data_IF_180144049338
#
_entry.id   IF_180144049338
#
_cell.length_a   1.000
_cell.length_b   1.000
_cell.length_c   1.000
_cell.angle_alpha   90.00
_cell.angle_beta   90.00
_cell.angle_gamma   90.00
#
_symmetry.space_group_name_H-M   'P 1'
#
loop_
_entity.id
_entity.type
_entity.pdbx_description
1 polymer ?
#
# COMPACT_ATOMS: atom_id res chain seq x y z
N UNK A 1 16.02 -6.62 -11.87
CA UNK A 1 15.61 -6.67 -10.52
C UNK A 1 16.67 -5.54 -9.70
N UNK A 2 17.48 -4.74 -10.37
CA UNK A 2 18.19 -3.63 -9.92
C UNK A 2 17.36 -2.12 -9.77
N UNK A 3 16.53 -2.00 -10.82
CA UNK A 3 15.68 -0.98 -10.86
C UNK A 3 14.68 -0.98 -9.67
N UNK A 4 14.16 -2.21 -9.62
CA UNK A 4 12.99 -2.30 -8.52
C UNK A 4 13.41 -2.42 -7.15
N UNK A 5 14.27 -2.92 -6.90
CA UNK A 5 15.00 -2.44 -5.61
C UNK A 5 15.71 -1.13 -5.19
N UNK A 6 15.46 -0.41 -6.23
CA UNK A 6 15.92 1.15 -5.96
C UNK A 6 14.43 1.68 -5.86
N UNK A 7 13.57 1.65 -6.23
CA UNK A 7 12.26 1.93 -6.66
C UNK A 7 11.92 1.77 -4.98
N UNK A 8 12.44 0.61 -4.21
CA UNK A 8 11.53 0.28 -3.15
C UNK A 8 12.62 0.44 -2.16
N UNK A 9 13.52 1.01 -2.32
CA UNK A 9 14.64 2.11 -1.35
C UNK A 9 15.57 0.81 -0.91
N UNK A 10 15.85 -0.07 -1.80
CA UNK A 10 17.05 -1.10 -1.31
C UNK A 10 18.00 -0.97 -1.80
N UNK A 11 18.95 -0.87 -1.33
CA UNK A 11 20.31 -0.44 -2.02
C UNK A 11 20.53 -2.24 -2.88
N UNK A 12 20.56 -2.23 -4.76
CA UNK A 12 21.21 -3.23 -5.20
C UNK A 12 22.34 -3.93 -4.83
N UNK A 13 23.37 -3.48 -4.54
CA UNK A 13 24.81 -4.13 -4.05
C UNK A 13 24.53 -4.67 -2.69
N UNK A 14 24.04 -4.43 -1.82
CA UNK A 14 23.70 -4.66 -0.54
C UNK A 14 22.53 -5.79 -0.53
N UNK A 15 21.51 -5.85 -1.49
CA UNK A 15 20.23 -6.55 -0.93
C UNK A 15 19.87 -7.68 -2.33
N UNK A 16 20.03 -7.59 -3.29
CA UNK A 16 20.75 -8.38 -4.29
C UNK A 16 20.57 -9.69 -4.45
N UNK A 17 21.28 -10.19 -3.49
CA UNK A 17 22.11 -11.64 -2.70
C UNK A 17 21.64 -12.02 -1.61
N UNK A 18 20.80 -11.01 -0.74
CA UNK A 18 20.54 -11.66 0.61
C UNK A 18 19.96 -12.66 0.27
N UNK A 19 19.13 -13.31 1.40
CA UNK A 19 18.38 -14.20 2.03
C UNK A 19 17.11 -13.53 2.37
N UNK A 20 16.26 -13.98 2.38
CA UNK A 20 14.70 -13.56 3.26
C UNK A 20 14.95 -13.11 4.56
N UNK A 21 15.55 -14.29 5.03
CA UNK A 21 16.31 -14.24 7.05
C UNK A 21 17.17 -12.94 7.04
N UNK A 22 17.92 -12.51 6.22
CA UNK A 22 18.76 -11.40 6.56
C UNK A 22 17.99 -10.30 6.70
N UNK A 23 16.70 -10.17 6.64
CA UNK A 23 16.36 -8.73 6.26
C UNK A 23 15.41 -8.40 7.27
N UNK A 24 15.32 -7.23 8.10
CA UNK A 24 13.78 -6.57 8.62
C UNK A 24 12.62 -6.68 7.96
N UNK A 25 11.61 -6.83 8.77
CA UNK A 25 10.22 -6.88 8.63
C UNK A 25 9.90 -5.98 7.16
N UNK A 26 10.46 -4.38 7.53
CA UNK A 26 10.60 -3.65 5.99
C UNK A 26 10.53 -3.90 5.57
N UNK A 27 11.90 -3.98 5.27
CA UNK A 27 13.51 -4.47 3.77
C UNK A 27 12.63 -5.58 3.58
N UNK A 28 12.17 -6.52 4.13
CA UNK A 28 10.96 -8.01 3.92
C UNK A 28 10.28 -7.51 2.58
N UNK A 29 9.49 -6.41 3.47
CA UNK A 29 8.05 -6.18 2.47
C UNK A 29 8.30 -5.27 1.66
N UNK A 30 9.52 -4.32 1.53
CA UNK A 30 10.04 -3.82 0.36
C UNK A 30 10.67 -4.67 -0.86
N UNK A 31 11.60 -5.95 -0.15
CA UNK A 31 12.08 -6.61 -1.42
C UNK A 31 10.22 -7.53 -1.87
N UNK A 32 9.78 -7.96 -1.46
CA UNK A 32 8.19 -8.42 -2.04
C UNK A 32 7.65 -7.56 -2.84
N UNK A 33 7.55 -6.08 -2.64
CA UNK A 33 6.97 -5.26 -3.46
C UNK A 33 7.95 -5.28 -4.77
N UNK A 34 9.14 -4.96 -4.51
CA UNK A 34 10.03 -5.68 -6.20
C UNK A 34 9.65 -6.67 -6.67
N UNK A 35 9.65 -7.40 -6.07
CA UNK A 35 9.34 -8.82 -6.88
C UNK A 35 8.25 -9.54 -7.56
N UNK A 36 7.54 -8.46 -6.94
CA UNK A 36 5.53 -8.15 -7.48
C UNK A 36 6.14 -7.29 -8.78
N UNK A 37 6.86 -6.66 -8.67
CA UNK A 37 6.41 -5.14 -9.61
C UNK A 37 7.53 -5.69 -11.04
N UNK A 38 8.96 -6.61 -10.63
CA UNK A 38 9.69 -6.91 -11.62
C UNK A 38 9.25 -7.55 -13.01
N UNK A 39 8.46 -8.13 -13.35
CA UNK A 39 7.34 -8.66 -14.57
C UNK A 39 6.69 -7.34 -14.99
N UNK A 40 6.94 -6.01 -14.99
CA UNK A 40 6.05 -4.83 -14.83
C UNK A 40 4.09 -5.51 -15.27
N UNK A 41 3.63 -6.01 -14.11
CA UNK A 41 2.75 -6.68 -13.86
C UNK A 41 1.49 -5.17 -14.42
N UNK A 42 0.41 -5.52 -15.00
CA UNK A 42 -1.04 -4.49 -15.10
C UNK A 42 -1.60 -4.38 -14.02
N UNK A 43 -1.69 -5.20 -12.72
CA UNK A 43 -2.23 -4.84 -11.48
C UNK A 43 -1.44 -5.61 -10.85
N UNK A 44 -1.33 -4.39 -9.00
CA UNK A 44 -0.35 -4.82 -8.29
C UNK A 44 -1.68 -5.20 -6.86
N UNK A 45 -1.86 -6.41 -6.68
CA UNK A 45 -2.36 -6.51 -5.29
C UNK A 45 -1.45 -6.43 -4.05
N UNK A 46 -2.11 -5.60 -3.19
CA UNK A 46 -1.04 -5.45 -1.97
C UNK A 46 -1.71 -5.84 -0.68
N UNK A 47 -1.86 -6.66 -0.19
CA UNK A 47 -2.78 -7.40 1.14
C UNK A 47 -2.53 -6.70 1.97
N UNK A 48 -2.70 -5.67 3.24
CA UNK A 48 -2.05 -5.15 4.51
C UNK A 48 -0.33 -5.29 4.20
N UNK A 49 0.45 -4.39 3.31
CA UNK A 49 1.28 -4.34 3.10
C UNK A 49 2.01 -3.54 4.48
N UNK A 50 1.28 -3.10 4.98
CA UNK A 50 2.42 -2.19 6.55
C UNK A 50 2.31 -2.96 7.59
N UNK A 51 1.07 -3.64 8.05
CA UNK A 51 0.48 -4.45 8.73
C UNK A 51 2.13 -5.06 9.45
N UNK A 52 1.91 -4.95 11.13
CA UNK A 52 3.14 -4.70 12.00
C UNK A 52 4.59 -4.40 11.55
N UNK A 53 4.53 -3.28 10.93
CA UNK A 53 5.61 -2.36 10.50
C UNK A 53 5.67 -1.38 11.51
N UNK A 54 7.16 -0.53 11.92
CA UNK A 54 7.35 0.51 12.37
C UNK A 54 6.40 1.51 11.62
N UNK A 55 6.66 2.56 12.52
CA UNK A 55 5.99 3.97 11.69
C UNK A 55 7.28 4.43 10.79
N UNK A 56 8.66 4.30 10.96
CA UNK A 56 9.54 4.68 9.91
C UNK A 56 9.45 3.76 8.83
N UNK A 57 9.19 2.28 8.90
CA UNK A 57 9.28 1.74 7.87
C UNK A 57 8.10 1.72 6.83
N UNK A 58 6.56 2.18 7.61
CA UNK A 58 6.00 2.64 7.07
C UNK A 58 5.86 3.66 6.00
N UNK A 59 6.11 4.36 6.43
CA UNK A 59 7.06 5.91 5.18
C UNK A 59 7.94 5.28 4.20
N UNK A 60 8.55 4.17 4.19
CA UNK A 60 9.60 3.89 3.08
C UNK A 60 8.50 3.00 2.11
N UNK A 61 7.59 2.12 2.63
CA UNK A 61 6.70 1.29 2.10
C UNK A 61 5.39 2.34 1.32
N UNK A 62 5.42 3.39 1.94
CA UNK A 62 4.47 4.82 1.05
C UNK A 62 5.37 5.19 0.27
N UNK A 63 6.64 5.51 0.02
CA UNK A 63 7.30 5.88 -0.39
C UNK A 63 7.67 5.10 -2.18
N UNK A 64 7.77 4.13 -1.67
CA UNK A 64 8.55 3.05 -2.28
C UNK A 64 6.81 2.49 -3.66
N UNK A 65 5.84 2.79 -3.05
CA UNK A 65 4.54 2.70 -3.90
C UNK A 65 4.40 4.19 -4.56
N UNK A 66 4.67 5.04 -3.68
CA UNK A 66 4.56 6.40 -4.47
C UNK A 66 5.20 5.85 -5.78
N UNK A 67 6.87 5.89 -5.75
CA UNK A 67 7.83 5.70 -6.91
C UNK A 67 7.02 4.96 -8.09
N UNK A 68 6.55 3.91 -7.54
CA UNK A 68 6.17 2.74 -8.27
C UNK A 68 4.71 3.20 -9.05
N UNK A 69 3.84 4.24 -8.44
CA UNK A 69 2.90 5.02 -9.70
C UNK A 69 3.95 5.73 -10.46
N UNK A 70 4.72 6.34 -10.15
CA UNK A 70 5.38 7.41 -10.84
C UNK A 70 5.53 6.72 -12.25
N UNK A 71 6.79 5.77 -11.88
CA UNK A 71 7.75 5.01 -12.52
C UNK A 71 6.52 3.86 -13.71
N UNK A 72 5.17 3.54 -13.02
CA UNK A 72 4.34 2.90 -13.92
C UNK A 72 2.69 3.01 -14.09
N UNK A 73 2.89 4.38 -14.68
CA UNK A 73 1.42 5.21 -14.31
C UNK A 73 0.29 4.15 -14.92
N UNK A 74 0.58 3.03 -16.15
CA UNK A 74 -0.30 2.19 -15.86
C UNK A 74 -0.92 1.02 -16.01
N UNK A 75 -0.26 1.32 -14.83
CA UNK A 75 -0.13 -0.15 -13.26
C UNK A 75 -1.43 0.31 -12.21
N UNK A 76 -2.36 -0.36 -12.18
CA UNK A 76 -3.56 -0.65 -10.98
C UNK A 76 -2.73 -1.12 -10.18
N UNK A 77 -3.15 -0.02 -8.97
CA UNK A 77 -2.60 -0.99 -7.54
C UNK A 77 -3.90 -0.72 -6.65
N UNK A 78 -4.16 -2.46 -6.00
CA UNK A 78 -5.53 -2.62 -5.33
C UNK A 78 -4.65 -2.59 -4.17
N UNK A 79 -4.92 -1.82 -2.74
CA UNK A 79 -4.57 -2.33 -1.75
C UNK A 79 -5.37 -2.38 -0.66
N UNK A 80 -5.51 -3.48 0.29
CA UNK A 80 -6.41 -3.85 1.35
C UNK A 80 -5.25 -3.26 2.61
N UNK A 81 -6.26 -2.65 3.45
CA UNK A 81 -6.21 -1.90 4.65
C UNK A 81 -7.16 -1.76 5.52
N UNK A 82 -6.73 -1.98 6.59
CA UNK A 82 -7.61 -1.36 7.73
C UNK A 82 -7.51 -0.26 7.95
N UNK A 83 -5.94 0.89 7.60
CA UNK A 83 -5.44 1.64 8.35
C UNK A 83 -6.06 2.90 7.51
N UNK A 84 -7.00 3.84 7.92
CA UNK A 84 -7.52 5.04 7.15
C UNK A 84 -6.69 5.97 7.09
N UNK A 85 -5.48 6.39 7.88
CA UNK A 85 -4.87 7.44 7.71
C UNK A 85 -3.81 7.05 6.31
N UNK A 86 -3.26 5.23 6.38
CA UNK A 86 -2.59 4.87 5.41
C UNK A 86 -3.19 5.54 3.97
N UNK A 87 -4.52 5.03 4.07
CA UNK A 87 -5.83 5.04 3.12
C UNK A 87 -5.88 6.13 1.85
N UNK A 88 -6.20 6.99 3.38
CA UNK A 88 -6.00 8.63 3.12
C UNK A 88 -5.00 9.24 2.33
N UNK A 89 -3.62 8.60 2.29
CA UNK A 89 -2.68 9.46 1.28
C UNK A 89 -2.44 8.91 0.10
N UNK A 90 -2.61 7.48 0.50
CA UNK A 90 -2.23 6.46 -1.16
C UNK A 90 -2.89 6.38 -1.63
N UNK A 91 -4.68 6.58 -1.70
CA UNK A 91 -5.63 5.69 -2.69
C UNK A 91 -6.26 6.67 -3.10
N UNK A 92 -6.94 6.58 -4.36
CA UNK A 92 -7.59 7.86 -5.13
C UNK A 92 -8.71 7.21 -5.05
N UNK A 93 -9.63 6.17 -5.51
CA UNK A 93 -10.46 5.49 -4.43
C UNK A 93 -10.69 4.90 -3.36
N UNK A 94 -11.57 4.60 -2.74
CA UNK A 94 -12.44 3.73 -1.90
C UNK A 94 -13.19 2.89 -1.98
N UNK A 95 -12.97 1.69 -1.74
CA UNK A 95 -14.25 0.02 -1.47
C UNK A 95 -14.36 0.12 -0.09
N UNK A 96 -15.02 0.41 0.42
CA UNK A 96 -15.42 -0.21 1.95
C UNK A 96 -16.35 -1.05 1.86
N UNK A 97 -15.80 -2.33 2.66
CA UNK A 97 -16.09 -4.09 2.53
C UNK A 97 -16.63 -4.36 4.12
N UNK A 98 -17.85 -4.64 4.45
CA UNK A 98 -18.26 -5.13 5.48
C UNK A 98 -19.28 -5.98 5.53
N UNK A 99 -18.95 -7.28 6.23
CA UNK A 99 -19.28 -8.47 6.52
C UNK A 99 -19.80 -8.66 5.10
N UNK A 100 -18.78 -8.94 4.31
CA UNK A 100 -18.79 -9.87 2.60
C UNK A 100 -19.46 -8.81 1.42
N UNK A 101 -19.85 -7.72 1.68
CA UNK A 101 -20.48 -6.81 1.15
C UNK A 101 -19.74 -5.34 0.82
N UNK A 102 -19.65 -4.72 -0.52
CA UNK A 102 -19.34 -3.57 -1.16
C UNK A 102 -20.63 -2.81 -0.47
N UNK A 103 -20.29 -2.19 0.86
CA UNK A 103 -21.44 -0.98 1.35
C UNK A 103 -20.87 -0.01 0.78
N UNK A 104 -19.97 1.29 -0.10
CA UNK A 104 -19.83 2.38 -0.39
C UNK A 104 -18.64 2.33 -1.11
N UNK A 105 -18.62 3.16 -2.32
CA UNK A 105 -17.75 2.85 -3.01
C UNK A 105 -17.23 4.62 -3.51
N UNK A 106 -16.30 5.07 -3.54
CA UNK A 106 -16.28 6.33 -4.42
C UNK A 106 -14.50 7.20 -4.42
N UNK A 107 -14.46 7.76 -4.62
CA UNK A 107 -13.46 8.99 -4.29
C UNK A 107 -12.99 8.90 -3.10
N UNK A 108 -11.59 8.95 -2.57
CA UNK A 108 -11.34 8.77 -1.51
C UNK A 108 -12.10 10.53 -0.38
N UNK A 109 -11.88 11.46 -1.41
CA UNK A 109 -12.16 12.73 -0.45
C UNK A 109 -13.63 12.43 0.02
N UNK A 110 -14.22 12.08 -1.17
CA UNK A 110 -15.67 12.06 -0.44
C UNK A 110 -16.49 10.70 0.18
N UNK A 111 -15.64 9.42 0.21
CA UNK A 111 -15.89 8.36 1.58
C UNK A 111 -15.48 9.21 2.35
N UNK A 112 -14.34 9.57 2.56
CA UNK A 112 -13.36 9.73 3.94
C UNK A 112 -14.22 11.28 4.15
N UNK A 113 -14.42 12.53 3.70
CA UNK A 113 -15.14 13.83 4.14
C UNK A 113 -16.74 13.61 3.72
N UNK A 114 -17.36 12.86 3.19
CA UNK A 114 -19.06 12.70 3.19
C UNK A 114 -19.64 11.66 3.29
N UNK A 115 -18.97 10.33 4.18
CA UNK A 115 -19.20 9.24 4.26
C UNK A 115 -21.05 9.01 3.83
N UNK A 116 -21.81 8.39 3.08
CA UNK A 116 -22.69 7.89 3.14
C UNK A 116 -23.47 7.07 3.75
N UNK A 117 -22.76 5.55 3.99
CA UNK A 117 -23.45 4.53 4.71
C UNK A 117 -22.88 4.62 6.27
N UNK A 118 -23.54 4.03 6.77
CA UNK A 118 -23.15 4.15 8.49
C UNK A 118 -22.49 3.21 8.88
N UNK A 119 -21.82 2.22 8.26
CA UNK A 119 -20.65 1.51 8.95
C UNK A 119 -19.21 2.56 7.98
N UNK A 120 -19.52 2.85 7.32
CA UNK A 120 -18.08 4.41 6.65
C UNK A 120 -18.09 5.31 7.74
N UNK A 121 -18.79 5.70 8.02
CA UNK A 121 -19.18 6.92 9.11
C UNK A 121 -18.68 6.20 10.99
N UNK A 122 -18.53 5.18 10.94
CA UNK A 122 -18.20 4.86 11.88
C UNK A 122 -16.98 4.44 11.97
N UNK A 123 -16.26 3.82 10.96
CA UNK A 123 -14.95 4.06 10.75
C UNK A 123 -13.73 5.10 10.26
N UNK A 124 -14.58 6.28 9.75
CA UNK A 124 -13.97 7.28 9.78
C UNK A 124 -13.96 7.89 10.89
N UNK A 125 -15.11 7.79 12.11
CA UNK A 125 -15.12 8.37 13.34
C UNK A 125 -14.30 7.75 13.90
N UNK A 126 -14.13 7.00 14.09
CA UNK A 126 -12.84 5.35 15.06
C UNK A 126 -11.43 6.30 14.65
N UNK A 127 -11.50 6.43 13.36
CA UNK A 127 -10.05 6.93 12.56
C UNK A 127 -9.12 8.52 13.16
N UNK A 128 -10.51 8.81 13.68
CA UNK A 128 -9.99 10.56 14.07
C UNK A 128 -9.51 11.42 12.94
N UNK A 129 -10.01 10.99 11.32
CA UNK A 129 -9.63 11.82 10.48
C UNK A 129 -10.42 13.12 10.06
#
# INVERSE_FOLDING_TARGET
>A
MTEVLEMVSLDPGTFANRFPVDLSGGQAQRAAIARAIVDKPKVLLADEPMSAIDVAARVRILDAFAAIRESQPDMAIIMVSHDLGVVQHIADRILVLHDGRAVEVGPTDQVLGHPQDEYTKRLVQAASL
#
